data_IF_231815772454
#
_entry.id   IF_231815772454
#
_cell.length_a   1.000
_cell.length_b   1.000
_cell.length_c   1.000
_cell.angle_alpha   90.00
_cell.angle_beta   90.00
_cell.angle_gamma   90.00
#
_symmetry.space_group_name_H-M   'P 1'
#
loop_
_entity.id
_entity.type
_entity.pdbx_description
1 polymer ?
#
# COMPACT_ATOMS: atom_id res chain seq x y z
N UNK A 1 6.71 -3.35 16.49
CA UNK A 1 5.51 -2.65 17.15
C UNK A 1 4.61 -3.14 18.58
N UNK A 2 4.57 -2.64 19.64
CA UNK A 2 4.18 -3.02 20.54
C UNK A 2 2.64 -3.12 20.14
N UNK A 3 2.31 -4.49 20.84
CA UNK A 3 0.50 -4.76 20.71
C UNK A 3 0.17 -4.28 21.86
N UNK A 4 -0.59 -2.79 21.33
CA UNK A 4 -1.91 -2.16 22.82
C UNK A 4 -2.57 -3.78 22.95
N UNK A 5 -2.28 -3.96 24.38
CA UNK A 5 -3.40 -5.33 25.05
C UNK A 5 -4.64 -4.42 25.09
N UNK A 6 -4.98 -3.18 25.38
CA UNK A 6 -5.94 -2.39 25.51
C UNK A 6 -6.60 -2.44 24.75
N UNK A 7 -8.04 -3.14 24.18
CA UNK A 7 -8.55 -2.48 22.54
C UNK A 7 -9.36 -1.10 23.33
N UNK A 8 -9.65 -1.17 24.15
CA UNK A 8 -10.41 0.07 24.31
C UNK A 8 -9.33 1.58 23.55
N UNK A 9 -8.40 1.31 23.95
CA UNK A 9 -7.66 2.36 24.14
C UNK A 9 -6.84 2.32 22.58
N UNK A 10 -6.99 1.38 22.15
CA UNK A 10 -6.70 1.07 20.39
C UNK A 10 -7.85 1.17 19.89
N UNK A 11 -8.70 1.44 20.53
CA UNK A 11 -10.09 1.69 19.29
C UNK A 11 -9.91 3.38 19.26
N UNK A 12 -9.92 4.25 20.63
CA UNK A 12 -9.57 5.55 20.57
C UNK A 12 -8.79 5.83 19.92
N UNK A 13 -7.36 5.38 19.94
CA UNK A 13 -6.92 5.69 18.89
C UNK A 13 -6.70 6.24 17.57
N UNK A 14 -7.28 4.86 17.38
CA UNK A 14 -7.43 4.31 15.85
C UNK A 14 -8.84 5.95 15.35
N UNK A 15 -9.98 5.81 16.27
CA UNK A 15 -10.63 6.67 16.00
C UNK A 15 -10.07 8.35 15.77
N UNK A 16 -9.36 8.54 16.82
CA UNK A 16 -8.29 9.64 17.13
C UNK A 16 -7.83 10.10 15.82
N UNK A 17 -7.26 9.20 15.47
CA UNK A 17 -5.84 9.33 14.10
C UNK A 17 -6.83 9.10 12.72
N UNK A 18 -7.57 8.26 12.82
CA UNK A 18 -8.46 9.07 11.24
C UNK A 18 -9.36 10.14 11.73
N UNK A 19 -10.00 10.92 12.47
CA UNK A 19 -10.55 12.14 12.85
C UNK A 19 -9.93 13.18 12.19
N UNK A 20 -8.55 13.22 13.17
CA UNK A 20 -7.49 14.32 12.82
C UNK A 20 -6.48 14.07 11.46
N UNK A 21 -6.41 12.88 11.40
CA UNK A 21 -5.66 13.10 10.16
C UNK A 21 -5.80 12.59 8.58
N UNK A 22 -7.33 12.07 8.80
CA UNK A 22 -8.13 11.27 7.58
C UNK A 22 -7.70 9.98 7.19
N UNK A 23 -6.68 9.17 7.86
CA UNK A 23 -6.29 8.24 7.33
C UNK A 23 -6.79 7.36 8.15
N UNK A 24 -7.47 6.41 7.55
CA UNK A 24 -7.82 4.92 8.11
C UNK A 24 -7.23 3.73 7.88
N UNK A 25 -6.23 3.58 8.70
CA UNK A 25 -5.16 2.48 9.55
C UNK A 25 -5.64 2.02 10.51
N UNK A 26 -6.86 0.96 10.61
CA UNK A 26 -6.75 0.14 11.86
C UNK A 26 -5.93 -0.65 12.46
N UNK A 27 -5.94 -0.59 13.66
CA UNK A 27 -4.60 -0.89 14.40
C UNK A 27 -4.86 -2.68 14.49
N UNK A 28 -5.37 -3.25 13.70
CA UNK A 28 -5.17 -5.03 13.46
C UNK A 28 -4.01 -4.89 11.96
N UNK A 29 -3.74 -3.98 11.29
CA UNK A 29 -3.40 -4.12 10.25
C UNK A 29 -1.57 -3.98 10.27
N UNK A 30 -1.43 -5.34 9.83
CA UNK A 30 0.21 -5.40 10.80
C UNK A 30 1.34 -5.04 8.92
N UNK A 31 1.55 -3.64 9.50
CA UNK A 31 2.52 -2.60 8.43
C UNK A 31 4.04 -3.19 8.66
N UNK A 32 4.97 -3.28 7.66
CA UNK A 32 6.23 -3.24 7.48
C UNK A 32 7.25 -2.95 8.39
N UNK A 33 8.35 -3.80 9.00
CA UNK A 33 9.23 -2.78 9.78
C UNK A 33 9.63 -1.36 8.94
N UNK A 34 9.72 -1.20 7.69
CA UNK A 34 10.21 -0.15 7.01
C UNK A 34 9.29 0.25 6.07
N UNK A 35 8.31 1.62 6.49
CA UNK A 35 7.30 1.81 5.57
C UNK A 35 7.11 3.35 5.21
N UNK A 36 6.78 3.75 4.43
CA UNK A 36 6.41 5.66 4.11
C UNK A 36 5.22 5.79 3.82
N UNK A 37 4.50 7.00 4.17
CA UNK A 37 3.41 8.04 4.46
C UNK A 37 3.48 9.13 3.60
N UNK A 38 2.95 9.51 2.24
CA UNK A 38 3.44 10.76 2.31
C UNK A 38 1.79 11.56 1.87
N UNK A 39 1.95 12.58 3.21
CA UNK A 39 0.49 12.89 2.70
C UNK A 39 -0.74 11.85 2.92
N UNK A 40 -1.07 10.85 3.81
CA UNK A 40 -1.79 9.85 3.87
C UNK A 40 -3.22 10.50 3.35
N UNK A 41 -4.28 11.44 3.34
CA UNK A 41 -5.24 12.08 3.64
C UNK A 41 -5.62 11.50 2.79
N UNK A 42 -7.02 10.70 3.27
CA UNK A 42 -8.09 9.84 2.42
C UNK A 42 -7.77 8.69 2.10
N UNK A 43 -6.78 8.13 2.44
CA UNK A 43 -6.12 6.59 2.33
C UNK A 43 -6.23 5.69 3.50
N UNK A 44 -7.04 4.56 2.32
CA UNK A 44 -7.59 3.34 3.50
C UNK A 44 -6.40 2.35 3.32
N UNK A 45 -5.98 1.74 4.40
CA UNK A 45 -4.82 0.49 4.63
C UNK A 45 -5.79 -0.59 5.08
N UNK A 46 -6.21 -1.85 4.58
CA UNK A 46 -6.50 -2.97 4.77
C UNK A 46 -5.57 -3.75 5.23
N UNK A 47 -6.38 -4.94 5.63
CA UNK A 47 -5.25 -6.17 6.16
C UNK A 47 -4.68 -6.71 5.01
N UNK A 48 -3.82 -5.99 4.07
CA UNK A 48 -3.06 -7.04 3.22
C UNK A 48 -1.79 -7.69 3.99
N UNK A 49 -1.16 -8.06 3.52
CA UNK A 49 0.30 -8.53 3.51
C UNK A 49 0.94 -7.42 2.82
N UNK A 50 2.18 -6.54 3.89
CA UNK A 50 3.21 -5.52 3.34
C UNK A 50 4.61 -5.76 3.39
N UNK A 51 5.03 -6.35 2.12
CA UNK A 51 6.97 -5.71 2.41
C UNK A 51 7.33 -4.63 2.78
N UNK A 52 8.78 -4.81 3.58
CA UNK A 52 9.24 -4.23 3.76
C UNK A 52 9.72 -2.73 2.42
N UNK A 53 9.64 -1.63 2.75
CA UNK A 53 9.72 0.04 2.11
C UNK A 53 8.50 -0.38 1.00
N UNK A 54 7.01 -0.67 2.33
CA UNK A 54 6.16 0.20 0.75
C UNK A 54 5.86 1.25 1.55
N UNK A 55 5.10 1.87 0.30
CA UNK A 55 5.01 3.75 0.48
C UNK A 55 3.51 3.92 -0.14
N UNK A 56 2.85 4.62 0.17
CA UNK A 56 1.65 5.55 -0.16
C UNK A 56 1.64 6.85 -0.04
N UNK A 57 1.00 7.40 -1.19
CA UNK A 57 0.81 8.73 -1.32
C UNK A 57 -0.98 9.16 -0.45
N UNK A 58 -1.60 10.17 -0.57
CA UNK A 58 -2.95 10.82 -0.60
C UNK A 58 -4.35 9.74 -1.11
N UNK A 59 -5.88 9.67 -0.96
CA UNK A 59 -6.59 8.95 -1.41
C UNK A 59 -6.53 7.69 -2.21
N UNK A 60 -5.02 6.80 -1.71
CA UNK A 60 -4.99 5.44 -1.84
C UNK A 60 -6.00 4.36 -0.99
N UNK A 61 -6.30 3.53 -1.27
CA UNK A 61 -6.69 2.29 -0.80
C UNK A 61 -6.03 0.83 -1.38
N UNK A 62 -5.78 0.20 0.17
CA UNK A 62 -5.84 -0.86 0.01
C UNK A 62 -6.91 -1.91 0.40
N UNK A 63 -7.57 -2.90 -0.41
CA UNK A 63 -8.77 -3.28 0.17
C UNK A 63 -9.11 -4.91 -0.84
N UNK A 64 -9.76 -5.40 0.02
CA UNK A 64 -10.49 -6.82 -0.17
C UNK A 64 -11.07 -6.94 -1.10
N UNK A 65 -11.54 -8.13 -1.75
CA UNK A 65 -12.22 -8.21 -2.29
C UNK A 65 -13.45 -10.06 -2.69
N UNK A 66 -14.23 -9.56 -2.14
CA UNK A 66 -14.73 -11.07 -1.24
C UNK A 66 -13.69 -11.35 -0.23
N UNK A 67 -13.56 -10.81 0.64
CA UNK A 67 -12.72 -11.43 1.76
C UNK A 67 -11.21 -11.47 1.45
N UNK A 68 -10.73 -11.50 0.30
CA UNK A 68 -9.30 -11.80 -0.19
C UNK A 68 -8.52 -10.21 -0.27
N UNK A 69 -7.35 -10.20 0.60
CA UNK A 69 -6.71 -9.14 0.51
C UNK A 69 -5.56 -9.27 -0.56
N UNK A 70 -4.76 -8.09 -0.79
CA UNK A 70 -3.72 -8.33 -1.71
C UNK A 70 -2.13 -8.58 -0.98
N UNK A 71 -1.23 -9.35 -1.75
CA UNK A 71 0.02 -9.45 -1.26
C UNK A 71 0.83 -8.77 -1.46
N UNK A 72 1.66 -7.83 -1.05
CA UNK A 72 2.76 -6.53 -1.64
C UNK A 72 3.90 -7.17 -1.42
N UNK A 73 4.27 -7.33 -2.57
CA UNK A 73 6.15 -7.59 -2.19
C UNK A 73 6.94 -6.41 -1.86
N UNK A 74 8.23 -6.17 -1.67
CA UNK A 74 8.70 -5.55 -1.25
C UNK A 74 9.27 -4.07 -2.09
N UNK A 75 9.75 -2.65 -1.68
CA UNK A 75 9.21 -1.46 -2.45
C UNK A 75 7.87 -1.33 -3.16
N UNK A 76 6.72 -1.38 -2.63
CA UNK A 76 6.08 -1.47 -3.72
C UNK A 76 5.55 0.24 -3.38
N UNK A 77 5.32 1.18 -4.28
CA UNK A 77 4.53 2.55 -4.16
C UNK A 77 3.34 2.36 -4.69
N UNK A 78 2.54 2.78 -3.86
CA UNK A 78 1.14 3.79 -4.06
C UNK A 78 1.15 5.18 -4.48
N UNK A 79 0.97 5.59 -6.12
CA UNK A 79 1.29 6.54 -5.76
C UNK A 79 -0.90 7.69 -5.63
N UNK A 80 -0.32 8.95 -5.94
CA UNK A 80 -1.97 9.41 -5.34
C UNK A 80 -2.94 8.89 -6.18
N UNK A 81 -3.88 8.12 -5.50
CA UNK A 81 -5.27 7.70 -5.73
C UNK A 81 -5.34 6.27 -6.36
N UNK A 82 -3.86 5.67 -6.29
CA UNK A 82 -4.08 4.62 -6.63
C UNK A 82 -4.46 3.24 -5.68
N UNK A 83 -5.44 2.58 -6.62
CA UNK A 83 -6.18 1.78 -5.40
C UNK A 83 -5.63 0.28 -6.06
N UNK A 84 -5.84 -0.53 -4.76
CA UNK A 84 -5.07 -2.31 -5.08
C UNK A 84 -5.92 -2.92 -4.01
N UNK A 85 -6.88 -3.94 -5.41
CA UNK A 85 -8.23 -4.37 -4.44
C UNK A 85 -8.14 -5.87 -4.65
N UNK A 86 -8.36 -6.66 -3.94
CA UNK A 86 -8.79 -8.24 -4.12
C UNK A 86 -7.27 -9.35 -3.78
N UNK A 87 -7.85 -10.00 -4.71
CA UNK A 87 -6.87 -11.28 -5.01
C UNK A 87 -5.49 -10.68 -6.09
N UNK A 88 -4.98 -10.28 -5.57
CA UNK A 88 -3.63 -9.89 -6.25
C UNK A 88 -2.40 -9.95 -5.45
N UNK A 89 -1.14 -10.63 -6.34
CA UNK A 89 0.12 -10.66 -5.77
C UNK A 89 0.84 -9.60 -6.35
N UNK A 90 1.47 -8.50 -6.31
CA UNK A 90 2.35 -7.70 -6.69
C UNK A 90 3.75 -7.78 -5.86
N UNK A 91 4.68 -8.02 -7.04
CA UNK A 91 5.89 -8.44 -7.12
C UNK A 91 6.69 -7.30 -6.33
N UNK A 92 8.09 -7.28 -5.94
CA UNK A 92 8.84 -6.28 -5.63
C UNK A 92 8.87 -5.35 -6.25
N UNK A 93 9.65 -4.10 -5.77
CA UNK A 93 10.15 -2.94 -7.09
C UNK A 93 8.73 -2.59 -7.94
N UNK A 94 7.42 -2.22 -7.53
CA UNK A 94 6.31 -2.15 -8.10
C UNK A 94 5.94 -0.69 -7.97
N UNK A 95 6.25 0.39 -8.70
CA UNK A 95 5.23 1.68 -9.00
C UNK A 95 3.88 1.69 -9.69
N UNK A 96 2.62 1.73 -8.62
CA UNK A 96 1.15 2.06 -9.23
C UNK A 96 1.32 3.53 -9.36
N UNK A 97 0.89 4.05 -10.71
CA UNK A 97 0.96 5.40 -11.17
C UNK A 97 -0.62 5.68 -10.69
N UNK A 98 -0.56 7.20 -10.19
CA UNK A 98 -1.85 7.99 -10.22
C UNK A 98 -2.70 7.77 -10.33
N UNK A 99 -3.48 7.44 -9.81
CA UNK A 99 -5.19 6.79 -10.05
C UNK A 99 -5.17 5.75 -10.59
N UNK A 100 -4.07 4.81 -10.74
CA UNK A 100 -3.78 3.55 -11.06
C UNK A 100 -5.42 2.35 -9.92
N UNK A 101 -5.86 1.74 -11.11
CA UNK A 101 -7.38 0.71 -10.52
C UNK A 101 -6.81 -1.49 -10.44
N UNK A 102 -6.15 -1.19 -9.52
CA UNK A 102 -5.63 -2.91 -9.98
C UNK A 102 -6.67 -3.65 -8.77
N UNK A 103 -7.18 -4.59 -9.43
CA UNK A 103 -8.20 -5.68 -8.95
C UNK A 103 -8.13 -6.91 -9.65
N UNK A 104 -8.12 -7.53 -8.42
CA UNK A 104 -7.63 -9.48 -8.69
C UNK A 104 -6.58 -9.40 -9.87
N UNK A 105 -5.76 -8.95 -9.87
CA UNK A 105 -4.74 -8.85 -10.93
C UNK A 105 -3.90 -9.21 -10.78
N UNK A 106 -2.48 -10.03 -10.59
CA UNK A 106 -1.32 -10.14 -10.20
C UNK A 106 -0.36 -8.71 -11.34
N UNK A 107 0.26 -8.51 -10.52
CA UNK A 107 1.87 -7.36 -11.21
C UNK A 107 3.11 -8.43 -10.92
N UNK A 108 3.68 -8.43 -12.26
CA UNK A 108 5.23 -8.74 -12.36
C UNK A 108 6.04 -7.99 -11.12
N UNK A 109 7.30 -8.37 -10.95
CA UNK A 109 8.58 -7.23 -10.25
C UNK A 109 8.92 -6.61 -11.30
N UNK A 110 9.67 -5.11 -10.44
CA UNK A 110 10.02 -4.36 -11.69
C UNK A 110 9.32 -4.04 -12.65
N UNK A 111 8.25 -3.15 -12.41
CA UNK A 111 6.70 -2.76 -13.11
C UNK A 111 6.65 -1.58 -12.70
N UNK A 112 5.88 -0.67 -13.71
CA UNK A 112 5.27 0.58 -13.74
C UNK A 112 3.89 0.26 -14.28
N UNK A 113 3.16 0.79 -13.50
CA UNK A 113 1.37 0.56 -13.51
C UNK A 113 0.80 1.57 -13.77
N UNK A 114 -0.07 1.41 -15.20
CA UNK A 114 -1.34 2.43 -15.49
C UNK A 114 -2.47 1.73 -15.67
N UNK A 115 -3.63 2.76 -15.49
CA UNK A 115 -5.14 2.24 -16.26
C UNK A 115 -5.39 1.61 -14.94
N UNK A 116 -6.55 1.25 -15.04
CA UNK A 116 -7.88 0.25 -14.39
C UNK A 116 -7.63 -1.25 -14.96
N UNK A 117 -7.86 -2.31 -14.08
CA UNK A 117 -8.28 -3.21 -14.62
C UNK A 117 -9.72 -3.79 -15.18
N UNK A 118 -9.85 -4.26 -16.41
CA UNK A 118 -8.88 -5.22 -16.73
C UNK A 118 -7.77 -5.04 -17.88
N UNK A 119 -8.08 -3.16 -18.38
CA UNK A 119 -7.34 -3.27 -18.71
C UNK A 119 -5.69 -2.28 -18.63
N UNK A 120 -5.16 -2.86 -17.72
CA UNK A 120 -3.84 -2.47 -17.01
C UNK A 120 -2.92 -2.53 -18.11
N UNK A 121 -1.77 -1.01 -18.15
CA UNK A 121 -0.96 -1.28 -19.09
C UNK A 121 0.29 -1.31 -18.09
N UNK A 122 1.86 -2.30 -18.18
CA UNK A 122 2.36 -2.92 -17.12
C UNK A 122 3.49 -2.65 -18.09
N UNK A 123 4.90 -1.71 -17.57
CA UNK A 123 5.45 -1.49 -18.57
C UNK A 123 7.29 -1.98 -17.35
N UNK A 124 7.76 -2.93 -17.93
CA UNK A 124 8.92 -3.69 -17.25
C UNK A 124 10.19 -2.78 -16.92
N UNK A 125 10.49 -2.35 -15.65
CA UNK A 125 11.79 -1.74 -15.97
C UNK A 125 12.63 -2.33 -15.15
N UNK A 126 14.15 -1.61 -15.74
CA UNK A 126 15.42 -2.20 -14.79
C UNK A 126 15.31 -2.18 -13.49
N UNK A 127 15.99 -3.46 -12.63
CA UNK A 127 15.91 -2.93 -11.21
C UNK A 127 16.59 -1.79 -10.40
N UNK A 128 17.72 -1.49 -10.93
CA UNK A 128 18.83 -0.29 -10.60
C UNK A 128 17.46 1.31 -10.85
N UNK A 129 16.15 1.00 -11.73
CA UNK A 129 15.19 2.08 -11.41
C UNK A 129 14.66 2.45 -10.34
N UNK A 130 14.45 1.37 -9.70
CA UNK A 130 13.55 1.69 -8.46
C UNK A 130 14.43 1.15 -6.73
N UNK A 131 15.33 2.65 -6.50
CA UNK A 131 15.96 2.58 -5.78
C UNK A 131 14.90 2.71 -4.51
N UNK A 132 14.89 1.69 -3.05
CA UNK A 132 14.40 2.40 -1.92
C UNK A 132 13.99 3.95 -1.38
N UNK A 133 13.11 4.26 -1.25
CA UNK A 133 12.69 5.40 -0.59
C UNK A 133 14.09 5.72 0.52
N UNK A 134 14.20 5.10 1.80
CA UNK A 134 14.95 4.84 2.25
C UNK A 134 16.65 4.43 2.46
N UNK A 135 17.09 4.12 1.02
CA UNK A 135 18.50 3.75 0.84
C UNK A 135 18.84 5.28 1.36
N UNK A 136 20.06 5.77 2.52
CA UNK A 136 20.64 6.13 3.20
C UNK A 136 21.99 6.02 1.96
N UNK A 137 22.01 6.71 0.70
CA UNK A 137 23.09 6.81 -0.05
C UNK A 137 23.56 7.89 -0.09
N UNK A 138 24.37 8.43 0.97
CA UNK A 138 25.46 9.57 0.28
C UNK A 138 26.48 8.81 1.27
#
# INVERSE_FOLDING_TARGET
>A
MGIIQDSTLADRVYYLNKALNGLDLFYEVDLPKIFFMDHPVGTVLGRAQYGDYFSCAQNCTVGNNQGIYPKIGQNVKLLSGAKLIGNSTIGNNVTLAANTYVKDTDIPSCSIVFGSSPNLIIKSKDQSYFNPRFSSTK
#
